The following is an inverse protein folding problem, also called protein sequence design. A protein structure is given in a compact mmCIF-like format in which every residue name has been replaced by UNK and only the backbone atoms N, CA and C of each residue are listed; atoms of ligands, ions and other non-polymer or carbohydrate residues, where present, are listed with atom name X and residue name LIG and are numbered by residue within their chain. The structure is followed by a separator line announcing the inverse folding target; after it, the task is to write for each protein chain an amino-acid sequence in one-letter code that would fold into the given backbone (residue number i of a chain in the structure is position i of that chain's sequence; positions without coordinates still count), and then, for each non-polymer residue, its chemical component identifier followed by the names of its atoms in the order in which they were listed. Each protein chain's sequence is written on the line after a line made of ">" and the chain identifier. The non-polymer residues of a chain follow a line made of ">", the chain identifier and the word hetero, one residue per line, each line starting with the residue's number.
data_IF_828241827555
#
_entry.id   IF_828241827555
#
_cell.length_a   1.000
_cell.length_b   1.000
_cell.length_c   1.000
_cell.angle_alpha   90.00
_cell.angle_beta   90.00
_cell.angle_gamma   90.00
#
_symmetry.space_group_name_H-M   'P 1'
#
loop_
_entity.id
_entity.type
_entity.pdbx_description
1 polymer ?
#
# COMPACT_ATOMS: atom_id res chain seq x y z
N UNK A 1 -34.26 6.52 -20.69
CA UNK A 1 -35.08 6.05 -21.03
C UNK A 1 -36.09 5.72 -19.86
N UNK A 2 -35.66 4.71 -18.90
CA UNK A 2 -36.06 3.85 -17.66
C UNK A 2 -36.38 4.91 -16.57
N UNK A 3 -35.13 6.00 -16.37
CA UNK A 3 -35.88 6.74 -15.17
C UNK A 3 -36.94 8.04 -15.44
N UNK A 4 -37.15 8.27 -17.32
CA UNK A 4 -38.06 8.77 -17.66
C UNK A 4 -39.73 8.49 -16.98
N UNK A 5 -39.61 7.06 -17.29
CA UNK A 5 -41.07 6.38 -16.83
C UNK A 5 -41.25 6.05 -16.08
N UNK A 6 -39.84 6.03 -14.97
CA UNK A 6 -40.09 5.87 -13.00
C UNK A 6 -40.52 7.37 -12.93
N UNK A 7 -40.20 8.32 -13.46
CA UNK A 7 -41.09 9.39 -13.03
C UNK A 7 -42.38 10.12 -13.34
N UNK A 8 -42.60 9.57 -14.13
CA UNK A 8 -44.12 9.50 -15.23
C UNK A 8 -44.68 8.56 -14.28
N UNK A 9 -44.33 7.12 -13.58
CA UNK A 9 -45.36 6.36 -12.97
C UNK A 9 -46.20 6.76 -11.87
N UNK A 10 -44.70 7.23 -11.03
CA UNK A 10 -44.64 8.38 -9.74
C UNK A 10 -45.72 9.59 -9.92
N UNK A 11 -45.41 9.85 -10.58
CA UNK A 11 -46.36 11.35 -10.91
C UNK A 11 -48.04 11.12 -11.30
N UNK A 12 -48.13 10.04 -11.78
CA UNK A 12 -49.28 9.52 -11.83
C UNK A 12 -49.91 8.63 -10.89
N UNK A 13 -49.09 8.16 -10.32
CA UNK A 13 -49.49 7.63 -8.92
C UNK A 13 -49.68 8.65 -7.56
N UNK A 14 -49.06 9.34 -7.44
CA UNK A 14 -49.86 10.56 -6.42
C UNK A 14 -51.16 11.16 -7.03
N UNK A 15 -51.43 11.31 -8.48
CA UNK A 15 -52.36 12.06 -9.24
C UNK A 15 -53.58 11.56 -8.52
N UNK A 16 -53.35 9.98 -8.62
CA UNK A 16 -54.32 9.19 -8.65
C UNK A 16 -54.75 8.84 -6.84
N UNK A 17 -54.42 8.92 -6.12
CA UNK A 17 -54.14 8.96 -4.17
C UNK A 17 -54.58 10.18 -4.12
N UNK A 18 -54.65 11.55 -4.68
CA UNK A 18 -55.06 12.50 -4.70
C UNK A 18 -56.21 13.02 -5.00
N UNK A 19 -57.04 12.40 -5.67
CA UNK A 19 -58.41 12.27 -6.25
C UNK A 19 -59.90 11.46 -5.25
N UNK A 20 -59.01 10.47 -4.68
CA UNK A 20 -60.09 10.00 -3.98
C UNK A 20 -59.72 10.15 -2.94
N UNK A 21 -59.31 10.32 -1.99
CA UNK A 21 -59.35 10.81 -0.42
C UNK A 21 -59.55 9.92 0.22
N UNK A 22 -58.56 8.60 0.07
CA UNK A 22 -58.22 7.56 0.57
C UNK A 22 -57.31 7.68 1.70
N UNK A 23 -57.22 7.91 3.08
CA UNK A 23 -55.86 7.97 3.54
C UNK A 23 -55.71 6.86 4.15
N UNK A 24 -54.29 7.47 3.07
CA UNK A 24 -53.10 6.25 3.18
C UNK A 24 -52.10 6.73 3.99
N UNK A 25 -52.10 5.98 5.69
CA UNK A 25 -50.95 6.24 6.14
C UNK A 25 -50.23 5.33 5.25
N UNK A 26 -49.21 5.58 4.69
CA UNK A 26 -47.46 4.87 4.30
C UNK A 26 -47.11 4.42 6.07
N UNK A 27 -46.90 2.90 6.12
CA UNK A 27 -46.60 2.32 7.41
C UNK A 27 -44.34 2.57 7.33
N UNK A 28 -44.28 3.33 8.16
CA UNK A 28 -42.54 3.20 8.20
C UNK A 28 -42.03 4.72 7.25
N UNK A 29 -42.20 5.60 7.86
CA UNK A 29 -41.19 6.82 7.67
C UNK A 29 -40.79 6.28 9.50
N UNK A 30 -39.29 5.81 9.37
CA UNK A 30 -39.02 6.24 10.31
C UNK A 30 -37.98 7.20 10.07
N UNK A 31 -37.40 8.03 11.54
CA UNK A 31 -37.02 8.91 11.25
C UNK A 31 -35.16 8.54 11.45
N UNK A 32 -35.13 6.90 11.49
CA UNK A 32 -34.02 6.46 11.29
C UNK A 32 -33.61 6.29 9.84
N UNK A 33 -32.01 7.16 9.63
CA UNK A 33 -31.98 6.48 8.10
C UNK A 33 -31.32 5.26 8.28
N UNK A 34 -30.77 4.57 9.16
CA UNK A 34 -30.22 3.52 9.15
C UNK A 34 -31.10 2.51 9.97
N UNK A 35 -31.18 1.30 9.24
CA UNK A 35 -32.13 -0.07 10.37
C UNK A 35 -30.75 -0.97 10.65
N UNK A 36 -30.16 -1.25 10.39
CA UNK A 36 -28.99 -2.03 11.08
C UNK A 36 -28.04 -1.96 9.81
N UNK A 37 -26.42 -2.10 10.69
CA UNK A 37 -25.42 -2.37 10.40
C UNK A 37 -24.82 -3.64 10.92
N UNK A 38 -24.24 -4.32 10.09
CA UNK A 38 -23.55 -6.18 10.40
C UNK A 38 -22.31 -6.16 9.68
N UNK A 39 -21.54 -6.56 10.58
CA UNK A 39 -20.42 -6.50 10.49
C UNK A 39 -19.80 -8.26 11.11
N UNK A 40 -19.66 -9.37 9.65
CA UNK A 40 -19.47 -10.39 10.06
C UNK A 40 -18.17 -10.83 8.99
N UNK A 41 -16.94 -10.88 10.45
CA UNK A 41 -15.35 -11.18 10.41
C UNK A 41 -15.27 -12.57 9.82
N UNK A 42 -15.06 -12.61 8.85
CA UNK A 42 -14.27 -13.96 8.14
C UNK A 42 -13.30 -15.13 8.49
N UNK A 43 -12.50 -14.46 9.89
CA UNK A 43 -11.74 -15.34 10.45
C UNK A 43 -12.09 -14.88 11.83
N UNK A 44 -10.96 -15.50 12.93
CA UNK A 44 -11.43 -15.04 14.50
C UNK A 44 -10.31 -14.53 15.01
N UNK A 45 -9.21 -14.19 14.07
CA UNK A 45 -7.98 -13.51 14.66
C UNK A 45 -8.44 -12.30 15.10
N UNK A 46 -7.43 -11.92 16.09
CA UNK A 46 -7.49 -10.68 16.54
C UNK A 46 -6.63 -9.87 16.26
N UNK A 47 -7.27 -8.48 15.66
CA UNK A 47 -6.21 -7.37 14.95
C UNK A 47 -6.63 -7.76 13.44
N UNK A 48 -7.73 -8.24 12.87
CA UNK A 48 -8.19 -8.64 11.63
C UNK A 48 -9.36 -8.06 11.70
N UNK A 49 -9.60 -7.16 9.96
CA UNK A 49 -10.59 -6.47 9.77
C UNK A 49 -11.25 -7.19 8.58
N UNK A 50 -10.43 -8.80 8.18
CA UNK A 50 -11.25 -9.24 6.96
C UNK A 50 -12.49 -9.27 7.16
N UNK A 51 -13.53 -9.15 6.90
CA UNK A 51 -15.30 -8.92 7.04
C UNK A 51 -15.85 -8.48 5.55
N UNK A 52 -17.19 -9.08 5.77
CA UNK A 52 -18.28 -8.53 5.21
C UNK A 52 -19.21 -7.10 5.95
N UNK A 53 -19.02 -6.38 5.72
CA UNK A 53 -20.16 -5.06 6.08
C UNK A 53 -21.13 -5.19 5.30
N UNK A 54 -22.43 -4.99 6.33
CA UNK A 54 -23.68 -4.79 4.90
C UNK A 54 -24.15 -3.44 6.26
N UNK A 55 -25.05 -2.56 5.11
CA UNK A 55 -25.97 -1.64 6.22
C UNK A 55 -26.90 -1.84 5.01
N UNK A 56 -28.43 -2.30 6.13
CA UNK A 56 -29.53 -1.83 5.41
C UNK A 56 -29.63 -0.37 6.03
N UNK A 57 -30.38 0.47 5.39
CA UNK A 57 -31.10 1.94 5.22
C UNK A 57 -32.33 2.24 4.71
N UNK A 58 -32.75 3.42 5.25
CA UNK A 58 -34.24 3.68 4.99
C UNK A 58 -34.29 4.50 3.54
N UNK A 59 -32.77 5.00 3.07
CA UNK A 59 -32.18 5.73 1.93
C UNK A 59 -31.18 5.37 0.98
N UNK A 60 -31.21 5.06 -0.23
CA UNK A 60 -30.32 4.81 -0.87
C UNK A 60 -29.27 5.87 -0.91
N UNK A 61 -27.75 5.52 -0.04
CA UNK A 61 -26.38 6.67 -0.53
C UNK A 61 -25.61 6.22 -0.60
N UNK A 62 -24.58 6.90 -0.13
CA UNK A 62 -23.34 6.75 0.00
C UNK A 62 -22.53 6.75 1.48
N UNK A 63 -22.50 5.57 1.90
CA UNK A 63 -22.67 5.59 3.45
C UNK A 63 -20.87 5.54 3.91
N UNK A 64 -20.16 5.85 4.61
CA UNK A 64 -18.95 6.09 4.57
C UNK A 64 -18.65 5.43 6.01
N UNK A 65 -17.91 4.35 6.13
CA UNK A 65 -17.27 4.06 7.62
C UNK A 65 -15.36 4.29 7.98
N UNK A 66 -16.27 4.67 9.42
CA UNK A 66 -14.41 5.14 9.99
C UNK A 66 -14.24 3.90 11.13
N UNK A 67 -12.67 3.97 11.77
CA UNK A 67 -12.81 3.66 13.37
C UNK A 67 -12.73 4.73 13.83
N UNK A 68 -13.02 4.13 14.82
CA UNK A 68 -13.72 5.37 16.23
C UNK A 68 -12.91 4.28 17.50
N UNK A 69 -12.40 5.31 18.66
CA UNK A 69 -12.23 5.35 19.62
C UNK A 69 -13.31 4.33 20.53
N UNK A 70 -13.16 4.35 22.19
CA UNK A 70 -14.08 3.64 22.93
C UNK A 70 -15.03 4.90 23.56
N UNK A 71 -14.90 5.78 22.97
CA UNK A 71 -16.10 7.37 22.71
C UNK A 71 -17.29 7.54 21.50
N UNK A 72 -16.52 6.78 20.75
CA UNK A 72 -17.05 6.65 19.09
C UNK A 72 -16.01 8.12 18.47
N UNK A 73 -15.57 8.67 18.97
CA UNK A 73 -14.84 9.84 18.33
C UNK A 73 -13.91 9.34 17.27
N UNK A 74 -13.97 9.75 15.84
CA UNK A 74 -12.98 9.05 15.09
C UNK A 74 -11.38 8.92 14.89
N UNK A 75 -11.18 7.97 14.90
CA UNK A 75 -9.84 7.22 15.16
C UNK A 75 -8.54 8.38 14.52
N UNK A 76 -7.50 8.44 15.45
CA UNK A 76 -5.92 9.08 14.91
C UNK A 76 -5.36 8.55 15.08
N UNK A 77 -3.96 8.51 14.49
CA UNK A 77 -2.67 8.04 14.75
C UNK A 77 -2.29 8.75 15.33
N UNK A 78 -1.33 8.75 16.23
CA UNK A 78 -0.57 9.28 17.44
C UNK A 78 0.47 9.17 17.17
N UNK A 79 2.08 9.64 16.97
CA UNK A 79 3.56 9.72 17.42
C UNK A 79 4.19 10.82 18.17
N UNK A 80 4.75 10.60 19.15
CA UNK A 80 5.17 11.36 19.50
C UNK A 80 3.66 12.52 20.25
N UNK A 81 4.58 13.66 20.23
CA UNK A 81 3.27 14.50 20.55
C UNK A 81 2.34 15.62 19.24
N UNK A 82 2.49 14.31 17.77
CA UNK A 82 1.61 14.59 16.87
C UNK A 82 0.31 13.60 16.25
N UNK A 83 -0.83 14.14 16.39
CA UNK A 83 -2.06 13.30 15.96
C UNK A 83 -2.11 13.64 14.49
N UNK A 84 -2.23 12.34 14.08
CA UNK A 84 -2.93 13.08 12.36
C UNK A 84 -4.13 11.67 12.30
N UNK A 85 -5.06 12.42 11.20
CA UNK A 85 -6.45 11.61 10.91
C UNK A 85 -6.20 10.18 10.63
N UNK A 86 -6.92 9.22 10.55
CA UNK A 86 -7.63 8.24 9.39
C UNK A 86 -8.50 8.92 8.26
N UNK A 87 -8.29 8.08 7.26
CA UNK A 87 -9.48 7.99 6.60
C UNK A 87 -11.04 7.09 6.64
N UNK A 88 -11.84 7.37 5.89
CA UNK A 88 -12.67 5.87 5.75
C UNK A 88 -12.00 4.95 5.38
N UNK A 89 -12.50 3.62 6.20
CA UNK A 89 -11.33 2.45 5.49
C UNK A 89 -12.76 1.80 4.68
N UNK A 90 -13.76 2.15 4.61
CA UNK A 90 -14.84 1.74 3.85
C UNK A 90 -15.81 2.55 3.04
N UNK A 91 -16.39 2.47 2.44
CA UNK A 91 -17.71 3.04 1.58
C UNK A 91 -18.77 1.38 0.61
N UNK A 92 -19.94 2.23 1.34
CA UNK A 92 -20.66 0.84 0.62
C UNK A 92 -22.31 1.91 0.47
N UNK A 93 -22.54 1.55 -0.79
CA UNK A 93 -23.86 2.03 -1.53
C UNK A 93 -24.18 0.90 -1.58
N UNK A 94 -25.98 1.64 -0.91
CA UNK A 94 -27.21 0.94 -0.68
C UNK A 94 -28.22 1.50 -2.06
N UNK A 95 -28.45 0.20 -2.46
CA UNK A 95 -29.49 0.41 -3.79
C UNK A 95 -30.87 -0.64 -3.03
N UNK A 96 -31.70 0.05 -3.06
CA UNK A 96 -33.14 -0.28 -2.46
C UNK A 96 -33.35 -1.01 -1.35
N UNK A 97 -32.57 0.13 -0.87
CA UNK A 97 -32.04 0.01 1.44
C UNK A 97 -30.74 -0.54 1.81
N UNK A 98 -30.70 -1.60 0.88
CA UNK A 98 -28.91 -1.99 0.95
C UNK A 98 -28.37 -2.47 0.39
N UNK A 99 -26.83 -2.41 1.21
CA UNK A 99 -25.66 -2.82 0.36
C UNK A 99 -24.23 -2.85 1.22
N UNK A 100 -23.39 -3.73 0.79
CA UNK A 100 -22.47 -4.35 1.20
C UNK A 100 -21.14 -4.35 0.35
N UNK A 101 -20.23 -4.40 1.44
CA UNK A 101 -18.43 -4.25 0.98
C UNK A 101 -18.14 -5.45 2.17
N UNK A 102 -17.16 -6.08 1.01
CA UNK A 102 -15.89 -6.89 1.52
C UNK A 102 -14.67 -6.34 1.70
N UNK A 103 -14.21 -6.03 2.63
CA UNK A 103 -12.48 -5.83 3.23
C UNK A 103 -11.73 -6.64 2.96
N UNK A 104 -10.36 -6.02 2.52
CA UNK A 104 -9.20 -7.41 2.35
C UNK A 104 -8.91 -7.89 3.36
N UNK A 105 -8.51 -9.59 2.54
CA UNK A 105 -7.98 -10.46 3.73
C UNK A 105 -7.26 -9.82 4.85
N UNK A 106 -6.40 -8.74 4.38
CA UNK A 106 -5.04 -8.87 4.87
C UNK A 106 -4.95 -7.42 5.99
N UNK A 107 -6.28 -6.44 5.85
CA UNK A 107 -6.95 -5.65 6.34
C UNK A 107 -7.36 -5.28 8.37
N UNK A 108 -6.33 -4.32 8.62
CA UNK A 108 -5.99 -4.29 9.92
C UNK A 108 -6.88 -3.66 10.33
N UNK A 109 -7.53 -4.44 11.71
CA UNK A 109 -8.20 -3.20 12.90
C UNK A 109 -6.89 -2.53 13.25
N UNK A 110 -7.29 -1.00 13.38
CA UNK A 110 -5.67 0.02 13.59
C UNK A 110 -5.84 0.03 15.43
N UNK A 111 -4.81 0.12 16.03
CA UNK A 111 -4.42 0.47 17.32
C UNK A 111 -5.28 1.39 17.88
N UNK A 112 -6.08 1.10 19.11
CA UNK A 112 -7.20 2.45 19.37
C UNK A 112 -8.25 1.80 19.24
N UNK A 113 -8.85 1.34 17.80
CA UNK A 113 -10.35 1.59 17.53
C UNK A 113 -10.88 0.27 17.94
N UNK A 114 -12.03 0.49 18.83
CA UNK A 114 -13.31 -0.23 19.95
C UNK A 114 -14.79 0.05 19.06
N UNK A 115 -14.88 1.11 18.22
CA UNK A 115 -15.77 1.10 17.54
C UNK A 115 -15.59 1.06 15.76
N UNK A 116 -16.95 0.98 15.16
CA UNK A 116 -16.75 1.18 13.41
C UNK A 116 -17.96 2.40 13.55
N UNK A 117 -17.72 3.48 12.97
CA UNK A 117 -19.16 5.08 12.73
C UNK A 117 -19.21 5.11 11.75
N UNK A 118 -20.48 4.61 11.14
CA UNK A 118 -21.48 4.57 9.76
C UNK A 118 -21.62 6.19 10.14
N UNK A 119 -21.54 6.69 8.75
CA UNK A 119 -21.39 8.45 8.35
C UNK A 119 -22.12 8.69 7.30
N UNK A 120 -23.40 9.25 6.65
CA UNK A 120 -23.67 10.07 5.54
C UNK A 120 -23.95 11.37 5.47
N UNK A 121 -23.40 12.08 4.45
CA UNK A 121 -23.08 13.44 4.27
C UNK A 121 -21.83 14.20 5.28
N UNK A 122 -21.57 13.25 6.52
CA UNK A 122 -20.90 13.89 7.33
C UNK A 122 -21.27 13.95 8.88
N UNK A 123 -23.09 13.18 8.86
CA UNK A 123 -23.50 12.86 10.28
C UNK A 123 -23.21 11.57 10.54
N UNK A 124 -22.55 11.12 11.30
CA UNK A 124 -22.60 10.11 12.36
C UNK A 124 -24.49 9.63 12.64
N UNK A 125 -24.46 8.10 12.15
CA UNK A 125 -25.64 7.96 11.93
C UNK A 125 -25.80 6.71 12.78
N UNK A 126 -24.75 6.02 12.49
CA UNK A 126 -24.63 4.71 13.72
C UNK A 126 -23.08 4.56 14.19
N UNK A 127 -23.27 4.18 15.51
CA UNK A 127 -21.78 3.12 16.13
C UNK A 127 -21.90 1.19 16.13
N UNK A 128 -21.09 1.22 16.11
CA UNK A 128 -20.94 -0.80 16.26
C UNK A 128 -19.24 -0.82 16.52
N UNK A 129 -19.76 -1.59 17.86
CA UNK A 129 -18.95 -1.81 18.23
C UNK A 129 -18.15 -3.13 18.22
N UNK A 130 -16.95 -3.31 18.03
CA UNK A 130 -15.88 -4.24 17.58
C UNK A 130 -15.77 -5.06 18.79
N UNK A 131 -16.54 -6.35 18.06
CA UNK A 131 -15.90 -7.67 18.79
C UNK A 131 -14.87 -7.62 20.08
N UNK A 132 -14.96 -8.11 21.23
CA UNK A 132 -13.87 -7.52 22.36
C UNK A 132 -12.57 -8.48 21.76
N UNK A 133 -12.79 -9.50 21.55
CA UNK A 133 -12.03 -11.20 20.53
C UNK A 133 -11.41 -10.30 19.80
N UNK A 134 -11.71 -9.24 19.21
CA UNK A 134 -11.18 -9.01 17.70
C UNK A 134 -9.99 -7.50 17.74
N UNK A 135 -10.37 -7.14 18.99
CA UNK A 135 -9.01 -6.11 19.44
C UNK A 135 -7.95 -6.36 19.20
N UNK A 136 -7.14 -5.53 18.83
CA UNK A 136 -5.91 -6.08 18.35
C UNK A 136 -5.47 -6.22 19.87
N UNK A 137 -4.63 -6.62 20.28
CA UNK A 137 -3.18 -6.88 21.34
C UNK A 137 -1.91 -7.33 21.03
N UNK A 138 -1.18 -6.25 20.35
CA UNK A 138 0.06 -6.41 19.93
C UNK A 138 1.27 -5.83 20.71
N UNK A 139 0.85 -5.74 21.70
CA UNK A 139 1.75 -5.16 22.34
C UNK A 139 2.79 -4.23 22.54
N UNK A 140 3.57 -3.89 22.59
CA UNK A 140 4.58 -2.75 22.57
C UNK A 140 5.16 -2.87 20.91
N UNK A 141 5.29 -1.40 20.57
CA UNK A 141 5.70 -1.51 18.99
C UNK A 141 7.47 -1.48 19.71
N UNK A 142 7.86 -2.47 18.91
CA UNK A 142 9.56 -2.38 18.89
C UNK A 142 10.50 -1.60 18.45
N UNK A 143 9.98 -1.19 16.76
CA UNK A 143 10.39 -0.20 16.26
C UNK A 143 9.60 0.17 15.38
N UNK A 144 9.90 0.97 14.38
CA UNK A 144 8.96 1.74 12.93
C UNK A 144 10.08 2.35 12.31
N UNK A 145 10.00 1.62 10.83
CA UNK A 145 10.43 2.29 9.61
C UNK A 145 9.33 2.75 8.38
N UNK A 146 10.27 3.54 7.46
CA UNK A 146 8.68 4.11 6.66
C UNK A 146 9.04 2.99 5.15
N UNK A 147 8.56 3.52 4.52
CA UNK A 147 8.97 2.59 3.10
C UNK A 147 8.21 3.47 2.06
N UNK A 148 8.66 3.71 0.68
CA UNK A 148 8.08 4.82 -0.11
C UNK A 148 9.25 4.26 -1.43
N UNK A 149 8.44 4.58 -2.38
CA UNK A 149 8.76 4.07 -4.04
C UNK A 149 8.75 5.25 -4.90
N UNK A 150 9.08 4.81 -6.45
CA UNK A 150 8.90 5.36 -7.58
C UNK A 150 9.21 6.94 -7.44
N UNK A 151 10.53 7.51 -7.12
CA UNK A 151 10.61 9.09 -7.08
C UNK A 151 10.75 9.68 -8.30
N UNK A 152 11.39 9.09 -9.08
CA UNK A 152 11.54 9.55 -10.72
C UNK A 152 12.18 10.96 -10.80
N UNK A 153 13.15 11.22 -9.70
CA UNK A 153 13.40 12.83 -10.12
C UNK A 153 14.21 12.88 -11.60
N UNK A 154 13.43 14.48 -12.20
CA UNK A 154 13.82 14.62 -13.72
C UNK A 154 12.57 14.18 -14.28
N UNK A 155 11.50 13.65 -13.90
CA UNK A 155 10.63 13.29 -14.63
C UNK A 155 9.18 14.08 -14.71
N UNK A 156 8.84 14.57 -13.50
CA UNK A 156 7.91 15.85 -13.51
C UNK A 156 8.26 16.50 -12.76
N UNK A 157 7.49 17.55 -13.75
CA UNK A 157 7.39 18.78 -13.41
C UNK A 157 6.60 19.27 -12.79
N UNK A 158 7.04 20.46 -11.52
CA UNK A 158 5.39 21.40 -11.24
C UNK A 158 5.47 22.52 -12.05
N UNK A 159 4.21 23.14 -12.03
CA UNK A 159 3.96 24.84 -12.59
C UNK A 159 5.38 25.42 -12.44
N UNK A 160 5.91 25.95 -11.82
CA UNK A 160 6.94 27.05 -11.48
C UNK A 160 8.19 26.34 -11.50
N UNK A 161 8.34 24.94 -12.51
CA UNK A 161 9.40 24.27 -13.22
C UNK A 161 10.47 23.74 -12.43
N UNK A 162 9.95 23.42 -10.55
CA UNK A 162 10.69 22.70 -9.70
C UNK A 162 10.12 20.85 -9.94
N UNK A 163 10.98 20.10 -9.59
CA UNK A 163 10.69 18.95 -9.77
C UNK A 163 9.72 18.16 -8.42
N UNK A 164 8.55 18.02 -9.16
CA UNK A 164 8.23 17.01 -8.32
C UNK A 164 8.67 16.14 -7.04
N UNK A 165 9.35 15.52 -7.38
CA UNK A 165 10.06 14.12 -6.34
C UNK A 165 11.23 15.21 -5.26
N UNK A 166 11.66 16.40 -5.82
CA UNK A 166 12.28 16.87 -4.66
C UNK A 166 11.20 17.43 -3.51
N UNK A 167 9.76 18.09 -4.02
CA UNK A 167 9.26 18.34 -2.71
C UNK A 167 8.27 17.01 -2.23
N UNK A 168 7.87 15.90 -3.15
CA UNK A 168 7.22 14.62 -2.09
C UNK A 168 8.27 13.92 -1.42
N UNK A 169 9.53 14.01 -2.37
CA UNK A 169 10.30 13.14 -1.04
C UNK A 169 11.24 13.77 0.41
N UNK A 170 10.99 15.17 0.01
CA UNK A 170 11.39 16.35 1.50
C UNK A 170 10.33 16.15 1.86
N UNK A 171 8.95 15.75 1.77
CA UNK A 171 7.69 15.81 2.44
C UNK A 171 7.51 14.88 3.10
N UNK A 172 8.00 13.42 2.60
CA UNK A 172 7.78 12.09 3.01
C UNK A 172 8.68 11.91 4.30
N UNK A 173 9.75 12.41 4.18
CA UNK A 173 11.20 11.88 4.78
C UNK A 173 11.19 12.76 6.41
N UNK A 174 10.18 14.09 5.87
CA UNK A 174 9.78 15.11 7.40
C UNK A 174 8.98 14.25 8.08
N UNK A 175 7.68 13.62 7.37
CA UNK A 175 6.77 12.61 7.95
C UNK A 175 7.22 11.78 8.65
N UNK A 176 8.14 10.91 8.18
CA UNK A 176 9.21 9.80 8.77
C UNK A 176 9.86 9.98 10.26
N UNK A 177 10.65 11.38 9.96
CA UNK A 177 11.26 12.26 10.68
C UNK A 177 10.03 12.40 12.00
N UNK A 178 9.24 12.99 11.68
CA UNK A 178 8.16 13.08 13.06
C UNK A 178 7.75 12.23 13.26
N UNK A 179 7.74 10.87 12.94
CA UNK A 179 6.98 9.44 13.08
C UNK A 179 8.48 8.73 14.16
N UNK A 180 8.97 8.82 14.38
CA UNK A 180 10.35 8.69 14.59
C UNK A 180 10.50 7.48 14.41
N UNK A 181 10.54 6.81 12.96
CA UNK A 181 10.92 5.43 12.85
C UNK A 181 13.01 5.77 12.36
N UNK A 182 13.45 4.31 12.44
CA UNK A 182 14.69 4.15 12.10
C UNK A 182 15.46 3.53 11.06
N UNK A 183 14.61 3.70 10.43
CA UNK A 183 14.97 3.69 8.77
C UNK A 183 13.80 4.22 7.43
N UNK A 184 14.59 4.32 6.34
CA UNK A 184 13.15 4.32 5.29
C UNK A 184 13.88 3.63 4.06
N UNK A 185 13.23 2.61 4.08
CA UNK A 185 13.68 1.55 2.98
C UNK A 185 12.88 1.59 1.26
N UNK A 186 13.38 1.69 0.27
CA UNK A 186 12.66 1.86 -0.64
C UNK A 186 13.11 0.59 -2.15
N UNK A 187 12.02 0.40 -2.68
CA UNK A 187 12.21 -0.64 -4.26
C UNK A 187 12.78 0.35 -5.05
N UNK A 188 13.11 0.86 -5.28
CA UNK A 188 14.15 1.87 -6.53
C UNK A 188 12.99 2.59 -7.48
N UNK A 189 13.60 3.12 -8.60
CA UNK A 189 13.05 3.79 -9.71
C UNK A 189 13.28 5.49 -8.96
N UNK A 190 14.81 5.39 -8.67
CA UNK A 190 15.10 6.95 -7.94
C UNK A 190 14.83 8.07 -9.17
N UNK A 191 15.84 7.64 -10.19
CA UNK A 191 15.76 8.71 -11.31
C UNK A 191 14.57 8.31 -13.08
N UNK A 192 14.83 9.24 -13.34
CA UNK A 192 14.06 9.43 -15.22
C UNK A 192 14.83 8.30 -15.70
N UNK A 193 16.35 8.54 -15.74
CA UNK A 193 16.60 7.82 -16.73
C UNK A 193 18.08 7.44 -17.15
N UNK A 194 18.70 7.35 -15.20
CA UNK A 194 19.82 6.99 -14.59
C UNK A 194 20.86 8.21 -14.79
N UNK A 195 20.46 9.33 -14.72
CA UNK A 195 21.11 10.67 -14.30
C UNK A 195 21.63 11.03 -12.83
N UNK A 196 23.25 10.89 -12.66
CA UNK A 196 24.17 11.84 -12.01
C UNK A 196 23.48 12.72 -11.13
N UNK A 197 22.95 13.64 -11.52
CA UNK A 197 21.75 14.95 -11.18
C UNK A 197 20.92 14.03 -10.34
N UNK A 198 20.05 13.61 -10.35
CA UNK A 198 18.89 12.90 -9.76
C UNK A 198 19.29 12.17 -8.72
N UNK A 199 20.59 11.29 -8.94
CA UNK A 199 21.21 10.39 -7.82
C UNK A 199 21.91 12.00 -6.65
N UNK A 200 22.45 12.39 -7.07
CA UNK A 200 23.12 14.20 -6.09
C UNK A 200 21.49 14.89 -5.60
N UNK A 201 20.61 14.38 -6.39
CA UNK A 201 19.33 15.65 -5.52
C UNK A 201 19.10 14.45 -4.47
N UNK A 202 18.69 13.01 -4.85
CA UNK A 202 18.33 12.23 -3.63
C UNK A 202 19.22 12.33 -2.27
N UNK A 203 20.78 12.42 -2.29
CA UNK A 203 21.78 12.31 -1.94
C UNK A 203 21.45 13.34 -0.64
N UNK A 204 21.20 14.41 -1.48
CA UNK A 204 21.09 16.15 -0.88
C UNK A 204 20.19 16.01 0.28
N UNK A 205 18.74 15.48 -0.55
CA UNK A 205 17.89 15.41 0.56
C UNK A 205 17.64 14.46 1.49
N UNK A 206 18.10 13.13 1.26
CA UNK A 206 18.45 11.94 2.48
C UNK A 206 19.39 12.44 3.53
N UNK A 207 20.71 13.30 3.19
CA UNK A 207 21.05 13.69 4.16
C UNK A 207 20.24 14.29 4.94
N UNK A 208 19.79 15.30 4.79
CA UNK A 208 19.43 15.84 5.62
C UNK A 208 19.00 15.52 7.02
N UNK A 209 18.62 14.26 6.76
CA UNK A 209 18.13 13.40 8.06
C UNK A 209 18.99 12.79 8.54
N UNK A 210 18.61 12.01 10.44
CA UNK A 210 19.43 11.52 10.68
C UNK A 210 19.29 10.06 11.35
N UNK A 211 18.22 9.58 10.26
CA UNK A 211 18.00 8.20 9.83
C UNK A 211 18.44 7.58 8.45
N UNK A 212 18.87 6.18 8.37
CA UNK A 212 19.51 5.81 7.05
C UNK A 212 18.23 5.89 5.71
N UNK A 213 18.72 5.86 4.66
CA UNK A 213 17.65 6.16 3.46
C UNK A 213 18.01 5.02 2.05
N UNK A 214 17.57 3.89 2.53
CA UNK A 214 18.06 2.86 1.38
C UNK A 214 17.01 2.78 0.74
N UNK A 215 18.15 2.41 -0.48
CA UNK A 215 17.03 1.66 -2.22
C UNK A 215 17.76 1.02 -2.20
N UNK A 216 16.91 -0.16 -3.31
CA UNK A 216 17.72 -0.81 -4.62
C UNK A 216 17.58 0.57 -5.88
N UNK A 217 18.28 -0.40 -7.15
CA UNK A 217 17.68 -0.09 -8.63
C UNK A 217 16.85 -0.24 -8.90
N UNK A 218 15.59 0.48 -9.76
CA UNK A 218 14.43 -0.06 -10.75
C UNK A 218 14.95 0.53 -11.86
N UNK A 219 14.18 0.42 -12.79
CA UNK A 219 14.52 0.38 -14.33
C UNK A 219 14.75 1.55 -14.74
N UNK A 220 14.37 2.45 -14.32
CA UNK A 220 14.35 3.57 -15.05
C UNK A 220 16.33 4.25 -14.03
N UNK A 221 16.58 3.56 -13.44
CA UNK A 221 17.70 3.97 -12.68
C UNK A 221 18.70 3.36 -14.09
N UNK A 222 18.43 1.95 -14.23
CA UNK A 222 19.41 1.50 -15.10
C UNK A 222 19.16 1.73 -16.80
N UNK A 223 18.58 3.25 -16.83
CA UNK A 223 18.60 3.61 -18.24
C UNK A 223 19.64 4.18 -18.88
N UNK A 224 19.53 4.96 -20.04
CA UNK A 224 20.46 5.55 -20.97
C UNK A 224 22.06 5.81 -20.21
N UNK A 225 21.49 6.88 -19.12
CA UNK A 225 22.69 7.59 -18.41
C UNK A 225 22.98 6.99 -17.01
N UNK A 226 23.07 5.78 -16.91
CA UNK A 226 23.14 5.23 -15.37
C UNK A 226 24.80 4.59 -15.35
N UNK A 227 24.80 4.99 -14.50
CA UNK A 227 27.11 4.70 -14.33
C UNK A 227 26.82 4.21 -12.83
N UNK A 228 27.14 3.23 -12.72
CA UNK A 228 27.44 2.57 -11.39
C UNK A 228 28.42 3.25 -10.71
N UNK A 229 29.21 4.21 -10.21
CA UNK A 229 30.10 4.66 -10.38
C UNK A 229 29.32 6.14 -9.39
N UNK A 230 28.27 6.35 -10.14
CA UNK A 230 27.46 7.22 -9.54
C UNK A 230 26.38 7.22 -8.62
N UNK A 231 25.91 5.57 -8.74
CA UNK A 231 25.22 5.34 -7.88
C UNK A 231 26.12 4.97 -6.69
N UNK A 232 26.76 4.14 -6.76
CA UNK A 232 27.97 4.14 -5.77
C UNK A 232 28.39 5.72 -4.43
N UNK A 233 28.53 6.55 -5.22
CA UNK A 233 28.86 7.86 -4.73
C UNK A 233 27.70 8.29 -4.04
N UNK A 234 26.71 7.99 -4.49
CA UNK A 234 25.17 9.18 -3.93
C UNK A 234 24.11 8.23 -3.54
N UNK A 235 24.31 6.85 -3.56
CA UNK A 235 22.80 5.98 -3.22
C UNK A 235 23.48 5.31 -1.49
N UNK A 236 23.05 5.18 -0.81
CA UNK A 236 22.72 4.02 0.27
C UNK A 236 23.92 4.61 0.71
N UNK A 237 23.71 5.59 1.31
CA UNK A 237 25.21 6.34 2.57
C UNK A 237 25.95 5.36 3.60
N UNK A 238 26.71 4.97 3.15
CA UNK A 238 27.69 4.27 4.05
C UNK A 238 27.31 2.63 4.17
N UNK A 239 26.90 2.43 2.47
CA UNK A 239 27.14 0.84 2.48
C UNK A 239 28.84 0.20 1.62
N UNK A 240 29.14 1.08 1.06
CA UNK A 240 30.44 0.80 -0.21
C UNK A 240 31.39 1.25 0.07
N UNK A 241 31.63 1.61 1.30
CA UNK A 241 33.05 2.02 1.55
C UNK A 241 33.40 1.08 2.35
N UNK A 242 35.21 1.56 2.46
CA UNK A 242 35.75 1.13 3.80
C UNK A 242 35.14 0.62 4.86
N UNK A 243 34.96 1.86 5.66
CA UNK A 243 34.42 2.12 6.43
C UNK A 243 32.35 1.94 6.00
N UNK A 244 32.07 0.71 7.12
CA UNK A 244 30.71 0.62 6.91
C UNK A 244 29.95 1.05 8.07
N UNK A 245 28.49 1.63 7.55
CA UNK A 245 27.88 2.48 9.24
C UNK A 245 27.47 0.71 9.18
N UNK A 246 26.86 0.67 10.88
CA UNK A 246 26.52 0.03 11.94
C UNK A 246 25.05 -0.57 11.43
N UNK A 247 24.92 -1.63 11.67
CA UNK A 247 24.19 -2.78 10.96
C UNK A 247 24.27 -3.58 9.45
N UNK A 248 25.51 -3.11 8.78
CA UNK A 248 25.53 -3.22 7.26
C UNK A 248 26.61 -4.43 7.65
N UNK A 249 25.82 -5.70 7.45
CA UNK A 249 26.29 -6.99 7.77
C UNK A 249 26.89 -7.87 6.48
N UNK A 250 26.65 -7.40 5.41
CA UNK A 250 26.76 -8.30 4.07
C UNK A 250 26.69 -7.44 2.96
N UNK A 251 27.72 -7.05 2.02
CA UNK A 251 27.53 -6.46 0.63
C UNK A 251 28.17 -7.57 -0.39
N UNK A 252 27.25 -7.97 -1.20
CA UNK A 252 27.47 -8.61 -2.18
C UNK A 252 28.48 -8.36 -3.55
N UNK A 253 29.04 -9.54 -4.04
CA UNK A 253 30.31 -9.49 -4.79
C UNK A 253 30.01 -8.44 -6.16
N UNK A 254 28.83 -8.52 -6.35
CA UNK A 254 28.37 -7.54 -7.79
C UNK A 254 28.13 -6.11 -6.93
N UNK A 255 28.49 -5.25 -5.79
CA UNK A 255 29.14 -4.36 -5.47
C UNK A 255 27.34 -3.52 -4.97
N UNK A 256 26.15 -3.98 -5.68
CA UNK A 256 25.29 -3.05 -5.30
C UNK A 256 24.24 -3.34 -4.32
N UNK A 257 23.99 -5.01 -4.34
CA UNK A 257 23.58 -5.78 -2.85
C UNK A 257 24.37 -5.82 -2.08
N UNK A 258 22.80 -5.83 -0.74
CA UNK A 258 23.46 -5.63 0.75
C UNK A 258 22.78 -6.23 1.56
N UNK A 259 22.99 -6.09 2.98
CA UNK A 259 22.30 -6.62 3.92
C UNK A 259 22.32 -5.73 5.48
N UNK A 260 21.20 -5.33 6.24
CA UNK A 260 21.65 -4.15 7.10
C UNK A 260 20.50 -5.13 7.83
N UNK A 261 21.01 -4.63 9.16
CA UNK A 261 20.24 -5.80 10.63
C UNK A 261 20.22 -4.75 11.58
N UNK A 262 18.66 -4.42 11.95
CA UNK A 262 18.16 -3.58 12.64
C UNK A 262 18.42 -3.96 13.99
N UNK A 263 19.38 -2.81 14.60
CA UNK A 263 19.87 -2.74 16.10
C UNK A 263 18.75 -3.41 16.92
N UNK A 264 17.80 -3.49 17.02
CA UNK A 264 16.95 -3.44 18.98
C UNK A 264 16.25 -5.05 18.12
N UNK A 265 15.74 -5.62 16.95
CA UNK A 265 15.06 -6.10 17.23
C UNK A 265 16.01 -7.43 16.42
N UNK A 266 17.23 -6.75 15.36
CA UNK A 266 18.10 -8.10 15.26
C UNK A 266 17.42 -8.45 13.69
N UNK A 267 15.79 -7.80 13.59
CA UNK A 267 15.50 -8.19 11.75
C UNK A 267 16.16 -7.49 10.91
N UNK A 268 15.78 -8.46 9.83
CA UNK A 268 17.52 -7.85 8.31
C UNK A 268 16.41 -7.60 7.20
N UNK A 269 17.10 -6.30 6.87
CA UNK A 269 16.43 -5.74 5.43
C UNK A 269 17.53 -6.35 4.30
N UNK A 270 17.02 -7.02 3.46
CA UNK A 270 17.83 -7.11 2.52
C UNK A 270 17.42 -6.13 0.94
N UNK A 271 18.70 -5.33 0.38
CA UNK A 271 18.06 -4.77 -0.97
C UNK A 271 19.00 -5.28 -1.89
N UNK A 272 18.12 -5.88 -2.64
CA UNK A 272 18.42 -6.50 -4.01
C UNK A 272 18.22 -5.30 -5.16
N UNK A 273 19.18 -5.64 -5.54
CA UNK A 273 19.27 -4.47 -6.95
C UNK A 273 19.24 -5.21 -8.19
N UNK A 274 17.61 -4.28 -9.18
CA UNK A 274 17.55 -4.43 -10.43
C UNK A 274 19.26 -4.45 -11.10
N UNK A 275 19.38 -5.51 -12.43
CA UNK A 275 20.81 -5.48 -12.99
C UNK A 275 20.60 -4.85 -14.69
N UNK A 276 19.15 -5.05 -14.80
CA UNK A 276 18.98 -4.46 -16.23
C UNK A 276 17.61 -3.34 -16.02
N UNK A 277 17.19 -2.94 -17.24
CA UNK A 277 16.08 -2.14 -17.57
C UNK A 277 14.68 -2.93 -18.49
N UNK A 278 15.54 -4.09 -18.48
CA UNK A 278 14.70 -4.69 -20.17
C UNK A 278 13.65 -5.82 -19.55
N UNK A 279 12.79 -5.36 -19.29
CA UNK A 279 12.16 -6.62 -19.25
C UNK A 279 11.09 -7.15 -20.05
N UNK A 280 11.84 -6.99 -21.59
CA UNK A 280 10.84 -7.45 -23.06
C UNK A 280 11.68 -9.10 -22.85
N UNK A 281 10.70 -10.36 -23.12
CA UNK A 281 11.22 -11.54 -23.92
C UNK A 281 11.73 -12.43 -22.76
N UNK A 282 11.16 -13.87 -22.54
CA UNK A 282 11.44 -14.42 -21.97
C UNK A 282 12.50 -14.74 -21.26
N UNK A 283 13.81 -14.56 -22.02
CA UNK A 283 15.37 -14.16 -22.29
C UNK A 283 16.08 -13.40 -21.47
N UNK A 284 15.43 -12.11 -21.28
CA UNK A 284 16.50 -10.95 -20.18
C UNK A 284 15.85 -11.27 -19.01
N UNK A 285 17.21 -11.66 -18.20
CA UNK A 285 17.38 -11.57 -16.89
C UNK A 285 17.12 -9.85 -16.12
N UNK A 286 16.46 -9.72 -15.42
CA UNK A 286 16.44 -8.19 -14.31
C UNK A 286 17.63 -9.17 -13.11
N UNK A 287 18.09 -10.00 -13.13
CA UNK A 287 19.21 -10.61 -11.91
C UNK A 287 19.70 -11.62 -12.24
N UNK A 288 21.05 -11.55 -11.86
CA UNK A 288 22.49 -12.31 -12.16
C UNK A 288 22.02 -13.54 -11.54
N UNK A 289 22.60 -15.19 -11.92
CA UNK A 289 22.32 -16.08 -11.36
C UNK A 289 23.05 -15.88 -9.97
N UNK A 290 24.39 -15.21 -9.78
CA UNK A 290 24.96 -14.98 -8.62
C UNK A 290 24.35 -13.86 -7.60
N UNK A 291 23.64 -13.04 -8.40
CA UNK A 291 23.06 -12.67 -7.00
C UNK A 291 21.57 -12.83 -6.20
N UNK A 292 21.15 -14.20 -7.21
CA UNK A 292 20.31 -15.53 -6.42
C UNK A 292 21.21 -16.23 -5.62
N UNK A 293 22.35 -16.53 -6.25
CA UNK A 293 22.91 -17.44 -5.24
C UNK A 293 23.26 -17.00 -3.94
N UNK A 294 23.75 -15.44 -3.97
CA UNK A 294 24.12 -14.57 -2.75
C UNK A 294 22.32 -14.62 -2.24
N UNK A 295 21.93 -13.98 -2.44
CA UNK A 295 20.33 -13.86 -1.82
C UNK A 295 19.54 -15.22 -1.20
N UNK A 296 19.53 -16.72 -2.21
CA UNK A 296 19.76 -17.70 -1.15
C UNK A 296 20.37 -18.03 -0.18
N UNK A 297 21.64 -17.47 -0.17
CA UNK A 297 22.57 -17.79 0.85
C UNK A 297 22.08 -16.76 2.22
N UNK A 298 21.78 -15.63 1.94
CA UNK A 298 21.35 -14.73 3.16
C UNK A 298 20.01 -15.24 3.46
N UNK A 299 19.15 -15.93 2.95
CA UNK A 299 17.38 -16.07 3.19
C UNK A 299 18.30 -17.56 4.12
N UNK A 300 18.83 -18.18 3.66
CA UNK A 300 19.20 -19.64 4.99
C UNK A 300 20.32 -18.98 5.98
N UNK A 301 21.22 -17.99 6.09
CA UNK A 301 22.01 -17.54 6.84
C UNK A 301 20.89 -16.63 8.09
N UNK A 302 19.68 -16.77 7.61
CA UNK A 302 18.73 -15.54 8.61
C UNK A 302 17.19 -16.19 8.54
N UNK A 303 17.08 -17.49 8.16
CA UNK A 303 16.07 -17.94 8.33
C UNK A 303 15.03 -17.94 9.33
N UNK A 304 15.37 -17.81 10.78
CA UNK A 304 15.32 -18.19 12.35
C UNK A 304 15.02 -16.08 12.47
N UNK A 305 14.95 -15.07 11.63
CA UNK A 305 14.56 -13.68 11.56
C UNK A 305 13.63 -13.39 10.62
N UNK A 306 12.64 -12.57 10.85
CA UNK A 306 12.27 -11.48 9.93
C UNK A 306 12.97 -11.18 9.20
N UNK A 307 12.88 -11.13 7.59
CA UNK A 307 13.45 -10.56 6.63
C UNK A 307 12.39 -9.93 5.71
N UNK A 308 13.33 -8.25 5.49
CA UNK A 308 11.98 -7.14 4.58
C UNK A 308 13.19 -7.11 3.52
N UNK A 309 12.55 -7.91 2.31
CA UNK A 309 13.55 -7.98 1.02
C UNK A 309 12.91 -6.97 0.38
N UNK A 310 13.77 -6.33 -0.29
CA UNK A 310 13.43 -4.91 -1.47
C UNK A 310 13.76 -5.10 -2.65
N UNK A 311 12.82 -5.26 -3.49
CA UNK A 311 13.54 -5.03 -4.86
C UNK A 311 12.47 -4.61 -5.62
N UNK A 312 12.63 -3.95 -6.74
CA UNK A 312 12.10 -2.99 -7.32
C UNK A 312 10.68 -3.57 -8.26
N UNK A 313 11.03 -4.57 -9.43
CA UNK A 313 9.72 -5.26 -9.77
C UNK A 313 8.98 -6.35 -8.81
N UNK A 314 7.36 -6.23 -9.26
CA UNK A 314 6.39 -7.37 -8.90
C UNK A 314 6.90 -8.21 -9.70
N UNK A 315 6.35 -9.31 -8.57
CA UNK A 315 6.11 -10.91 -9.72
C UNK A 315 4.69 -11.13 -9.56
N UNK A 316 4.59 -11.91 -10.55
CA UNK A 316 2.98 -12.58 -10.89
C UNK A 316 2.62 -12.88 -9.81
N UNK A 317 1.31 -13.12 -9.88
CA UNK A 317 0.39 -13.87 -8.63
C UNK A 317 0.85 -15.52 -8.95
N UNK A 318 0.65 -15.91 -7.62
CA UNK A 318 0.93 -17.35 -7.32
C UNK A 318 0.14 -19.03 -7.81
N UNK A 319 -0.98 -18.34 -8.42
CA UNK A 319 -1.87 -19.13 -9.49
C UNK A 319 -1.36 -19.05 -10.81
N UNK A 320 -0.17 -18.00 -11.06
CA UNK A 320 0.69 -17.71 -12.69
C UNK A 320 -0.52 -16.77 -13.37
N UNK A 321 -1.20 -15.85 -12.53
CA UNK A 321 -2.36 -15.23 -13.11
C UNK A 321 -1.66 -13.59 -13.56
N UNK A 322 -1.02 -13.11 -14.41
CA UNK A 322 -0.29 -11.64 -14.33
C UNK A 322 -1.08 -10.78 -14.11
N UNK A 323 -2.42 -10.56 -13.98
CA UNK A 323 -3.36 -9.77 -13.75
C UNK A 323 -3.96 -9.45 -12.46
N UNK A 324 -3.26 -10.06 -11.61
CA UNK A 324 -3.72 -10.57 -10.21
C UNK A 324 -3.23 -10.75 -9.32
N UNK A 325 -1.65 -9.95 -9.25
CA UNK A 325 -0.94 -10.26 -8.60
C UNK A 325 -0.96 -8.73 -7.97
N UNK A 326 -0.31 -8.65 -6.78
CA UNK A 326 0.92 -7.46 -5.65
C UNK A 326 1.03 -6.77 -6.92
N UNK A 327 0.82 -5.03 -7.06
CA UNK A 327 1.23 -4.26 -7.86
C UNK A 327 0.25 -4.23 -9.12
N UNK A 328 -0.10 -5.24 -9.70
CA UNK A 328 -1.27 -5.31 -11.17
C UNK A 328 -2.65 -5.19 -10.88
N UNK A 329 -3.07 -4.74 -11.79
CA UNK A 329 -4.63 -4.88 -11.73
C UNK A 329 -5.54 -5.30 -13.51
N UNK A 330 -6.39 -5.35 -13.54
CA UNK A 330 -7.00 -5.43 -14.17
C UNK A 330 -8.78 -4.89 -14.10
N UNK A 331 -9.24 -3.51 -15.21
CA UNK A 331 -10.76 -2.93 -14.83
C UNK A 331 -11.57 -4.07 -15.56
N UNK A 332 -12.59 -3.87 -15.06
CA UNK A 332 -14.14 -4.32 -15.43
C UNK A 332 -14.18 -4.31 -16.91
N UNK A 333 -13.55 -3.73 -17.20
CA UNK A 333 -13.52 -4.28 -19.40
C UNK A 333 -12.53 -5.45 -19.49
N UNK A 334 -11.73 -5.78 -18.53
CA UNK A 334 -10.90 -7.42 -18.97
C UNK A 334 -9.39 -6.70 -19.42
N UNK A 335 -9.49 -4.67 -19.29
CA UNK A 335 -8.23 -4.41 -20.02
C UNK A 335 -7.48 -4.19 -18.57
N UNK A 336 -5.87 -5.16 -18.89
CA UNK A 336 -4.41 -4.88 -17.97
C UNK A 336 -3.33 -4.01 -17.96
N UNK A 337 -2.65 -3.79 -17.27
CA UNK A 337 -1.87 -2.82 -17.50
C UNK A 337 -0.59 -3.60 -17.29
N UNK A 338 0.40 -4.23 -18.17
CA UNK A 338 1.10 -5.25 -17.83
C UNK A 338 2.36 -4.46 -17.34
N UNK A 339 2.80 -4.33 -16.63
CA UNK A 339 4.23 -4.10 -15.94
C UNK A 339 5.28 -5.13 -15.43
N UNK A 340 4.64 -5.82 -15.08
CA UNK A 340 5.43 -7.36 -14.53
C UNK A 340 6.22 -7.71 -14.73
N UNK A 341 7.63 -8.40 -14.03
CA UNK A 341 8.21 -9.27 -14.38
C UNK A 341 7.83 -10.07 -15.04
N UNK A 342 8.80 -10.46 -16.88
CA UNK A 342 8.31 -11.34 -17.41
C UNK A 342 8.27 -13.39 -16.74
N UNK A 343 7.02 -13.85 -16.70
CA UNK A 343 6.85 -15.01 -15.80
C UNK A 343 7.57 -16.36 -17.27
N UNK A 344 7.93 -16.72 -16.32
CA UNK A 344 8.69 -18.38 -16.73
C UNK A 344 10.10 -17.45 -17.54
N UNK A 345 10.55 -16.58 -17.19
CA UNK A 345 12.19 -15.90 -17.58
C UNK A 345 12.78 -16.69 -15.80
N UNK A 346 14.14 -17.36 -16.48
CA UNK A 346 15.25 -18.00 -15.52
C UNK A 346 15.11 -17.87 -14.26
N UNK A 347 15.38 -16.03 -13.43
CA UNK A 347 15.83 -15.62 -12.79
C UNK A 347 14.51 -15.51 -12.28
N UNK A 348 13.59 -14.67 -12.68
CA UNK A 348 12.29 -15.00 -12.45
C UNK A 348 11.42 -16.47 -11.22
N UNK A 349 11.51 -17.41 -12.16
CA UNK A 349 11.18 -18.13 -12.03
C UNK A 349 11.81 -18.89 -10.54
N UNK A 350 13.63 -18.34 -10.33
CA UNK A 350 13.98 -19.03 -9.56
C UNK A 350 13.75 -17.96 -8.21
N UNK A 351 13.55 -16.50 -8.59
CA UNK A 351 13.56 -15.90 -7.14
C UNK A 351 12.16 -15.57 -6.77
N UNK A 352 10.82 -16.27 -7.40
CA UNK A 352 9.82 -16.62 -7.07
C UNK A 352 9.86 -17.98 -5.93
N UNK A 353 10.52 -18.94 -6.86
CA UNK A 353 10.81 -20.19 -5.57
C UNK A 353 11.46 -19.99 -4.29
N UNK A 354 12.63 -19.59 -4.59
CA UNK A 354 13.12 -18.76 -3.02
C UNK A 354 12.25 -18.22 -2.14
N UNK A 355 10.95 -17.38 -2.90
CA UNK A 355 10.43 -16.66 -1.69
C UNK A 355 8.97 -17.64 -1.52
N UNK A 356 8.95 -18.41 -2.43
CA UNK A 356 7.66 -19.61 -1.86
C UNK A 356 8.17 -20.40 -0.09
N UNK A 357 9.64 -20.75 -0.83
CA UNK A 357 10.34 -21.45 0.71
C UNK A 357 11.01 -20.63 1.66
N UNK A 358 10.03 -19.49 1.56
CA UNK A 358 10.75 -18.46 2.96
C UNK A 358 9.58 -17.94 3.11
N UNK A 359 8.55 -17.98 4.56
CA UNK A 359 7.57 -17.46 4.86
C UNK A 359 8.08 -16.53 5.88
N UNK A 360 9.00 -16.31 6.19
CA UNK A 360 9.38 -15.06 7.32
C UNK A 360 9.73 -13.78 6.16
N UNK A 361 9.98 -14.07 5.07
CA UNK A 361 10.59 -12.93 4.41
C UNK A 361 8.87 -11.40 4.00
N UNK A 362 9.16 -10.83 4.21
CA UNK A 362 8.09 -9.66 3.72
C UNK A 362 8.80 -8.71 2.40
N UNK A 363 8.68 -8.99 1.45
CA UNK A 363 9.32 -8.54 0.10
C UNK A 363 7.95 -7.28 -0.53
N UNK A 364 9.04 -6.45 -0.62
CA UNK A 364 8.31 -4.77 -1.17
C UNK A 364 8.78 -4.60 -2.44
N UNK A 365 7.90 -4.11 -3.22
CA UNK A 365 8.12 -3.75 -4.64
C UNK A 365 7.60 -2.41 -4.97
N UNK A 366 7.62 -1.91 -5.81
CA UNK A 366 7.21 -0.58 -6.43
C UNK A 366 7.01 -0.50 -8.04
N UNK A 367 7.32 0.39 -9.18
CA UNK A 367 7.34 -0.29 -10.33
C UNK A 367 5.90 -0.02 -10.53
N UNK A 368 4.89 0.16 -10.53
CA UNK A 368 3.60 -0.11 -10.69
C UNK A 368 3.06 1.26 -10.50
N UNK A 369 3.70 1.75 -9.66
CA UNK A 369 2.89 3.39 -9.07
C UNK A 369 1.43 3.30 -8.20
N UNK A 370 0.34 2.17 -8.56
CA UNK A 370 -0.83 2.20 -8.17
C UNK A 370 -1.32 2.79 -7.26
N UNK A 371 -2.27 3.31 -6.78
CA UNK A 371 -2.56 4.24 -5.99
C UNK A 371 -3.70 2.74 -4.55
N UNK A 372 -3.02 3.15 -3.75
CA UNK A 372 -3.96 1.89 -2.23
C UNK A 372 -4.70 1.86 -2.83
N UNK A 373 -5.94 2.80 -2.97
CA UNK A 373 -7.59 3.09 -3.09
C UNK A 373 -8.12 2.12 -4.51
N UNK A 374 -6.72 1.78 -5.46
CA UNK A 374 -6.77 0.89 -6.52
C UNK A 374 -7.64 -0.22 -6.45
N UNK A 375 -7.23 -1.10 -5.23
CA UNK A 375 -7.72 -2.06 -4.49
C UNK A 375 -9.41 -2.82 -5.22
N UNK A 376 -9.83 -1.77 -5.35
CA UNK A 376 -11.19 -1.64 -5.87
C UNK A 376 -11.37 -3.23 -6.97
N UNK A 377 -10.30 -2.64 -7.76
CA UNK A 377 -10.13 -3.57 -8.72
C UNK A 377 -9.39 -4.81 -8.84
N UNK A 378 -8.39 -4.50 -7.74
CA UNK A 378 -7.49 -6.09 -7.25
C UNK A 378 -7.69 -5.74 -6.05
N UNK A 379 -8.23 -6.45 -4.86
CA UNK A 379 -7.67 -7.26 -3.61
C UNK A 379 -6.25 -7.27 -3.25
N UNK A 380 -5.77 -7.81 -4.51
CA UNK A 380 -4.53 -8.59 -3.74
C UNK A 380 -3.32 -7.21 -4.43
N UNK A 381 -3.41 -6.24 -4.92
CA UNK A 381 -2.84 -5.23 -5.57
C UNK A 381 -1.88 -4.89 -4.44
N UNK A 382 -2.35 -4.17 -2.94
CA UNK A 382 -1.40 -3.58 -2.45
C UNK A 382 -0.78 -4.64 -1.31
N UNK A 383 -1.44 -5.95 -1.04
CA UNK A 383 -0.78 -6.97 -0.18
C UNK A 383 -1.30 -8.03 -0.86
N UNK A 384 -0.49 -9.29 -0.50
CA UNK A 384 -0.49 -10.54 -0.85
C UNK A 384 0.09 -11.80 -0.43
N UNK A 385 -0.10 -13.09 -0.94
CA UNK A 385 0.86 -13.84 -0.55
C UNK A 385 1.33 -15.05 -1.71
N UNK A 386 2.98 -15.08 -1.24
CA UNK A 386 3.34 -16.22 -2.76
C UNK A 386 3.15 -17.73 -2.41
N UNK A 387 1.45 -17.90 -2.46
CA UNK A 387 0.86 -18.99 -1.98
C UNK A 387 0.68 -19.30 -0.91
N UNK A 388 0.23 -19.99 -0.03
CA UNK A 388 -0.28 -20.25 1.29
C UNK A 388 0.69 -20.11 2.28
N UNK A 389 2.00 -20.53 2.19
CA UNK A 389 2.79 -20.20 3.37
C UNK A 389 4.12 -19.75 2.57
N UNK A 390 3.98 -18.78 2.07
CA UNK A 390 5.41 -17.96 1.06
C UNK A 390 5.07 -16.75 1.56
N UNK A 391 6.26 -16.07 1.30
CA UNK A 391 6.57 -14.89 1.47
C UNK A 391 5.40 -13.71 1.47
N UNK A 392 5.62 -12.38 1.88
CA UNK A 392 4.33 -11.87 2.08
C UNK A 392 4.67 -10.87 1.23
N UNK A 393 3.90 -9.89 -0.03
CA UNK A 393 4.04 -9.58 -1.03
C UNK A 393 3.95 -8.22 -0.74
N UNK A 394 4.32 -6.63 -0.85
CA UNK A 394 3.85 -5.50 -0.54
C UNK A 394 3.92 -4.77 -1.51
N UNK A 395 2.78 -4.07 -2.40
CA UNK A 395 3.23 -2.72 -3.51
C UNK A 395 3.59 -1.96 -2.49
N UNK A 396 4.54 -1.39 -2.73
CA UNK A 396 4.41 0.55 -2.58
C UNK A 396 4.46 1.38 -3.25
N UNK A 397 3.54 1.93 -3.18
CA UNK A 397 2.95 3.00 -4.11
C UNK A 397 3.75 3.99 -4.05
N UNK A 398 3.68 4.94 -5.41
CA UNK A 398 4.67 6.12 -6.23
C UNK A 398 4.21 7.30 -4.75
N UNK A 399 5.41 8.05 -4.36
CA UNK A 399 5.35 8.83 -3.66
C UNK A 399 5.32 10.26 -4.92
N UNK A 400 6.00 10.13 -5.65
CA UNK A 400 5.67 11.35 -6.92
C UNK A 400 4.83 11.25 -7.79
N UNK A 401 4.31 10.12 -8.00
CA UNK A 401 2.99 10.31 -9.37
C UNK A 401 2.25 8.65 -9.03
N UNK A 402 1.64 8.56 -7.98
CA UNK A 402 0.84 7.35 -7.82
C UNK A 402 -0.44 7.34 -9.49
N UNK A 403 -0.75 6.29 -9.68
CA UNK A 403 -1.70 5.93 -11.04
C UNK A 403 -2.88 6.05 -10.07
N UNK A 404 -4.00 5.84 -10.80
CA UNK A 404 -5.11 5.76 -11.16
C UNK A 404 -6.13 5.25 -12.47
N UNK A 405 -6.95 4.56 -12.41
CA UNK A 405 -7.74 4.48 -13.64
C UNK A 405 -9.40 4.18 -12.68
N UNK A 406 -10.12 4.02 -13.78
CA UNK A 406 -11.32 3.57 -13.54
C UNK A 406 -12.31 2.21 -13.81
N UNK A 407 -12.94 2.01 -13.42
CA UNK A 407 -13.24 0.57 -13.57
C UNK A 407 -13.87 0.13 -15.31
N UNK A 408 -13.61 1.09 -15.99
CA UNK A 408 -14.20 1.09 -17.47
C UNK A 408 -13.23 2.02 -18.38
N UNK A 409 -12.51 2.41 -17.85
CA UNK A 409 -10.79 3.34 -18.79
C UNK A 409 -10.47 2.42 -19.34
N UNK A 410 -9.89 2.94 -20.21
CA UNK A 410 -8.57 1.77 -21.57
C UNK A 410 -7.22 2.92 -20.73
N UNK A 411 -6.95 3.63 -20.45
CA UNK A 411 -5.92 4.48 -19.98
C UNK A 411 -5.78 4.75 -18.25
N UNK A 412 -4.68 4.97 -17.91
CA UNK A 412 -4.33 5.12 -16.95
C UNK A 412 -3.98 6.80 -16.45
N UNK A 413 -4.20 7.56 -15.47
CA UNK A 413 -3.29 8.57 -15.14
C UNK A 413 -2.69 8.54 -14.25
N UNK A 414 -1.60 9.22 -14.22
CA UNK A 414 -0.73 9.97 -13.14
C UNK A 414 -1.42 10.86 -12.50
N UNK A 415 -1.25 11.09 -11.02
CA UNK A 415 -1.71 12.26 -11.04
C UNK A 415 -0.52 12.70 -9.45
N UNK A 416 0.11 13.26 -10.11
CA UNK A 416 1.31 14.33 -9.52
C UNK A 416 0.72 16.04 -9.81
N UNK A 417 0.90 16.94 -8.95
CA UNK A 417 1.54 16.15 -7.04
C UNK A 417 0.58 15.89 -6.55
N UNK A 418 -0.29 15.77 -7.02
CA UNK A 418 -2.27 15.95 -6.22
C UNK A 418 -1.72 14.80 -5.59
N UNK A 419 -1.22 13.33 -5.39
CA UNK A 419 -1.06 12.28 -4.48
C UNK A 419 0.12 12.18 -4.04
N UNK A 420 0.46 11.33 -3.62
CA UNK A 420 1.91 10.94 -2.96
C UNK A 420 1.45 10.11 -1.86
N UNK A 421 2.23 8.84 -2.40
CA UNK A 421 1.96 7.71 -1.07
C UNK A 421 2.83 6.99 -0.73
N UNK A 422 2.59 6.07 0.34
CA UNK A 422 3.68 5.65 0.99
C UNK A 422 3.48 4.36 1.99
N UNK A 423 4.08 4.02 3.00
CA UNK A 423 4.01 3.47 4.27
C UNK A 423 4.61 3.75 5.50
N UNK A 424 4.03 3.72 6.33
CA UNK A 424 4.69 3.51 8.27
C UNK A 424 4.18 2.48 7.95
N UNK A 425 5.27 1.73 8.91
CA UNK A 425 5.50 0.16 9.44
C UNK A 425 5.73 -0.04 10.98
N UNK A 426 5.04 -0.32 11.69
CA UNK A 426 5.12 -0.57 12.88
C UNK A 426 5.46 -2.21 13.28
N UNK A 427 6.62 -2.49 13.95
CA UNK A 427 6.94 -4.00 14.07
C UNK A 427 7.06 -4.28 15.45
N UNK A 428 6.24 -5.73 15.76
CA UNK A 428 5.68 -6.13 17.06
C UNK A 428 6.41 -7.07 17.32
N UNK A 429 6.30 -7.93 18.33
CA UNK A 429 7.17 -9.04 18.43
C UNK A 429 6.58 -10.38 17.59
N UNK A 430 4.98 -10.60 16.95
CA UNK A 430 4.98 -11.53 16.31
C UNK A 430 4.25 -10.47 15.12
N UNK A 431 3.91 -9.30 15.15
CA UNK A 431 2.96 -9.03 14.05
C UNK A 431 4.11 -7.43 13.14
N UNK A 432 3.58 -7.43 12.19
CA UNK A 432 4.07 -6.15 11.32
C UNK A 432 2.84 -5.54 10.84
N UNK A 433 2.33 -4.09 11.21
CA UNK A 433 1.17 -3.62 10.49
C UNK A 433 1.62 -2.81 9.78
N UNK A 434 1.18 -2.42 8.33
CA UNK A 434 1.52 -1.52 7.12
C UNK A 434 0.60 -0.26 7.31
N UNK A 435 0.57 1.14 7.82
CA UNK A 435 -0.16 2.13 7.64
C UNK A 435 0.45 2.62 5.97
N UNK A 436 -1.06 2.30 5.18
CA UNK A 436 -0.79 3.47 4.23
C UNK A 436 -0.88 4.93 4.77
N UNK A 437 0.30 6.05 3.99
CA UNK A 437 0.37 7.16 4.32
C UNK A 437 0.27 8.02 3.32
N UNK A 438 -0.75 9.03 2.78
CA UNK A 438 -1.28 10.12 2.18
C UNK A 438 0.03 11.44 2.15
N UNK A 439 1.12 11.31 1.88
CA UNK A 439 1.80 12.72 2.36
C UNK A 439 1.32 14.05 1.99
N UNK A 440 0.43 13.99 1.26
CA UNK A 440 -0.29 15.33 0.85
C UNK A 440 -0.94 15.63 1.40
N UNK A 441 -1.88 14.90 2.10
CA UNK A 441 -2.41 15.31 3.38
C UNK A 441 -2.78 15.11 4.60
N UNK A 442 -1.53 14.53 4.85
CA UNK A 442 -0.96 14.43 6.15
C UNK A 442 -2.23 13.20 6.85
N UNK A 443 -1.86 12.28 5.88
CA UNK A 443 -3.41 11.32 6.77
C UNK A 443 -2.83 10.01 6.81
N UNK A 444 -3.34 9.07 7.56
CA UNK A 444 -3.43 7.50 7.30
C UNK A 444 -4.38 7.55 6.53
N UNK A 445 -4.00 6.00 5.37
CA UNK A 445 -5.26 5.69 4.64
C UNK A 445 -6.00 4.47 5.66
N UNK A 446 -6.79 4.43 5.67
CA UNK A 446 -7.34 3.42 6.99
C UNK A 446 -7.62 2.16 6.35
N UNK A 447 -8.18 2.44 4.86
CA UNK A 447 -8.66 1.53 3.72
C UNK A 447 -7.46 0.67 3.19
N UNK A 448 -5.98 1.17 3.49
CA UNK A 448 -4.69 0.54 3.06
C UNK A 448 -4.39 0.15 4.46
N UNK A 449 -4.62 -0.07 5.40
CA UNK A 449 -4.29 -0.40 6.62
C UNK A 449 -3.96 -2.19 6.83
N UNK A 450 -3.09 -2.44 6.78
CA UNK A 450 -2.61 -4.16 7.22
C UNK A 450 -1.57 -4.64 7.84
N UNK A 451 -2.31 -5.76 8.69
CA UNK A 451 -1.55 -6.68 8.95
C UNK A 451 -0.73 -8.34 8.25
N UNK A 452 0.31 -8.39 8.81
CA UNK A 452 1.02 -9.66 8.48
C UNK A 452 1.94 -10.12 9.61
N UNK A 453 2.08 -11.62 9.51
CA UNK A 453 3.20 -12.66 10.40
C UNK A 453 4.56 -11.93 10.87
N UNK A 454 5.22 -12.13 11.37
CA UNK A 454 6.76 -11.70 11.51
C UNK A 454 7.48 -13.41 10.70
#
# INVERSE_FOLDING_TARGET
>A
MYLTIIKIAATVLTFILGVFNIPFEIPGFSDEKITETSVEYLNDEAGSADAVITVKAASDGEYKLFWADENADKLTFSFGESEIEYSEFATITTYFGEGSVDTPDFAAIPNGAKNIIVTLDGETLETVEIPAEKIPDRGNNIYSFGSISDLHFNRYDLEDGNDVAETTFARSLTFFETAGVTLVAMPGDISSDGEREAFEAFNTISSAYDFPVYTTTGNHDLHAKYEKENWLEFMNAGVYGDEKTEGIINVADNGLDFVYEESVSGDIFIFLNQTSNNYGLLWNALLEDSQLDWLEAQLEAHKDKTIYLFFHTFLNSANGNPLMSTGNLQNNLGWAYPLFYTQGASDEVRLRELLKENDNVVFFNGHSHWAYHMQYLNPNLNISKNGEDGATFVHVSSVSSPRITGEYQVLWSSTDPEMSEGYLIEVYDDTVVLYGVDFVNNRILAYATYECEK
#
